data_IF_620677714155
#
_entry.id   IF_620677714155
#
_cell.length_a   1.000
_cell.length_b   1.000
_cell.length_c   1.000
_cell.angle_alpha   90.00
_cell.angle_beta   90.00
_cell.angle_gamma   90.00
#
_symmetry.space_group_name_H-M   'P 1'
#
loop_
_entity.id
_entity.type
_entity.pdbx_description
1 polymer ?
#
# COMPACT_ATOMS: atom_id res chain seq x y z
N UNK A 1 -1.29 3.23 -35.37
CA UNK A 1 0.07 2.07 -35.55
C UNK A 1 0.98 3.62 -35.74
N UNK A 2 2.17 3.50 -35.33
CA UNK A 2 3.76 4.32 -35.40
C UNK A 2 3.23 5.75 -34.72
N UNK A 3 3.35 5.87 -33.13
CA UNK A 3 4.70 6.18 -32.72
C UNK A 3 5.77 7.24 -33.12
N UNK A 4 6.17 8.55 -32.83
CA UNK A 4 7.00 9.23 -31.97
C UNK A 4 7.10 9.46 -30.66
N UNK A 5 7.70 8.73 -29.13
CA UNK A 5 8.00 9.19 -27.77
C UNK A 5 9.64 9.99 -28.03
N UNK A 6 8.78 11.43 -28.22
CA UNK A 6 10.00 12.22 -27.65
C UNK A 6 9.83 12.76 -26.30
N UNK A 7 10.83 12.96 -25.71
CA UNK A 7 11.16 13.48 -24.46
C UNK A 7 12.09 13.51 -23.38
N UNK A 8 13.63 13.55 -23.37
CA UNK A 8 13.29 14.79 -23.83
C UNK A 8 14.74 14.97 -22.27
N UNK A 9 15.63 14.08 -22.14
CA UNK A 9 16.43 14.65 -20.85
C UNK A 9 17.23 15.89 -20.92
N UNK A 10 16.95 16.71 -20.16
CA UNK A 10 17.71 18.18 -20.03
C UNK A 10 18.99 18.28 -19.81
N UNK A 11 20.03 17.82 -20.38
CA UNK A 11 21.66 17.79 -19.84
C UNK A 11 22.15 18.96 -19.86
N UNK A 12 22.25 19.17 -18.41
CA UNK A 12 23.19 20.72 -18.46
C UNK A 12 24.75 20.46 -17.35
N UNK A 13 25.64 20.55 -18.13
CA UNK A 13 27.20 20.25 -18.13
C UNK A 13 27.85 19.96 -16.78
N UNK A 14 29.12 19.38 -16.82
CA UNK A 14 30.39 19.58 -16.06
C UNK A 14 30.63 19.69 -14.55
N UNK A 15 31.53 19.05 -13.99
CA UNK A 15 32.86 18.95 -13.32
C UNK A 15 33.18 17.27 -12.80
N UNK A 16 33.95 17.19 -12.41
CA UNK A 16 34.74 15.57 -12.07
C UNK A 16 35.02 15.96 -10.68
N UNK A 17 34.86 14.93 -10.09
CA UNK A 17 35.47 14.63 -8.85
C UNK A 17 35.31 12.55 -8.18
N UNK A 18 36.13 11.80 -8.73
CA UNK A 18 36.37 10.38 -7.92
C UNK A 18 36.39 10.46 -6.83
N UNK A 19 35.88 9.38 -5.61
CA UNK A 19 35.87 8.96 -4.29
C UNK A 19 35.43 7.83 -3.86
N UNK A 20 36.09 7.11 -3.67
CA UNK A 20 36.03 5.45 -2.68
C UNK A 20 35.22 5.47 -1.56
N UNK A 21 34.46 4.66 -1.08
CA UNK A 21 33.47 4.50 0.14
C UNK A 21 34.35 3.87 1.55
N UNK A 22 34.21 4.26 2.76
CA UNK A 22 33.77 3.88 4.17
C UNK A 22 33.12 4.82 5.15
N UNK A 23 32.61 4.05 5.83
CA UNK A 23 31.90 4.17 7.14
C UNK A 23 31.80 5.42 7.62
N UNK A 24 31.31 6.51 7.97
CA UNK A 24 31.32 7.62 8.92
C UNK A 24 31.26 9.03 8.49
N UNK A 25 30.14 9.80 8.81
CA UNK A 25 29.78 11.37 8.26
C UNK A 25 30.34 11.83 7.23
N UNK A 26 30.03 11.40 6.29
CA UNK A 26 30.41 12.11 4.48
C UNK A 26 29.22 13.37 4.19
N UNK A 27 30.33 14.59 4.33
CA UNK A 27 29.62 15.34 3.63
C UNK A 27 30.60 15.33 2.02
N UNK A 28 29.36 14.93 1.17
CA UNK A 28 29.64 15.21 -0.11
C UNK A 28 28.83 16.37 -1.01
N UNK A 29 30.50 17.35 -1.27
CA UNK A 29 29.61 18.05 -2.38
C UNK A 29 29.78 17.72 -3.78
N UNK A 30 28.65 17.44 -4.54
CA UNK A 30 28.31 17.15 -6.09
C UNK A 30 26.88 17.45 -6.34
N UNK A 31 27.84 17.64 -8.33
CA UNK A 31 26.87 18.89 -8.90
C UNK A 31 25.66 17.50 -9.16
N UNK A 32 24.49 17.35 -8.66
CA UNK A 32 23.39 16.24 -8.65
C UNK A 32 22.59 16.69 -9.81
N UNK A 33 22.26 15.76 -10.64
CA UNK A 33 21.64 15.52 -12.01
C UNK A 33 19.77 15.58 -11.21
N UNK A 34 18.92 16.30 -12.06
CA UNK A 34 17.63 15.68 -12.35
C UNK A 34 16.87 14.61 -12.79
N UNK A 35 16.27 13.83 -12.71
CA UNK A 35 16.11 12.54 -13.43
C UNK A 35 14.92 12.23 -12.94
N UNK A 36 13.67 11.90 -14.03
CA UNK A 36 12.76 11.83 -13.82
C UNK A 36 12.15 10.45 -14.41
N UNK A 37 12.23 8.74 -13.89
CA UNK A 37 11.99 7.55 -14.05
C UNK A 37 11.76 6.64 -12.72
N UNK A 38 11.61 5.57 -13.25
CA UNK A 38 11.17 4.09 -12.22
C UNK A 38 12.90 3.80 -12.48
N UNK A 39 13.49 3.18 -11.24
CA UNK A 39 14.67 1.88 -11.07
C UNK A 39 15.57 1.84 -11.89
N UNK A 40 15.91 2.99 -12.93
CA UNK A 40 17.03 2.75 -13.69
C UNK A 40 17.82 4.05 -14.03
N UNK A 41 17.48 5.09 -13.10
CA UNK A 41 17.95 6.49 -13.42
C UNK A 41 19.65 6.18 -12.85
N UNK A 42 19.79 5.92 -12.03
CA UNK A 42 21.32 6.00 -11.01
C UNK A 42 22.16 5.49 -11.76
N UNK A 43 22.27 4.24 -12.40
CA UNK A 43 22.71 3.87 -13.59
C UNK A 43 23.40 4.68 -14.67
N UNK A 44 22.55 5.39 -15.63
CA UNK A 44 22.35 6.29 -16.16
C UNK A 44 23.31 7.63 -16.03
N UNK A 45 22.95 8.23 -14.57
CA UNK A 45 23.41 9.25 -14.14
C UNK A 45 24.79 9.13 -13.56
N UNK A 46 25.49 7.63 -13.44
CA UNK A 46 26.50 7.10 -13.34
C UNK A 46 27.02 7.29 -14.56
N UNK A 47 27.02 6.41 -15.22
CA UNK A 47 27.52 6.13 -16.56
C UNK A 47 27.84 7.58 -17.48
N UNK A 48 26.70 8.75 -17.17
CA UNK A 48 27.02 10.01 -17.66
C UNK A 48 28.39 10.78 -16.79
N UNK A 49 29.06 10.28 -15.85
CA UNK A 49 29.74 10.82 -15.51
C UNK A 49 29.42 11.62 -14.26
N UNK A 50 28.19 11.20 -13.50
CA UNK A 50 27.41 12.30 -12.31
C UNK A 50 28.15 11.61 -11.04
N UNK A 51 28.12 12.57 -9.91
CA UNK A 51 28.92 12.31 -8.68
C UNK A 51 27.56 12.00 -8.40
N UNK A 52 26.48 12.27 -8.27
CA UNK A 52 25.02 12.03 -7.69
C UNK A 52 24.48 12.49 -8.08
N UNK A 53 22.86 11.95 -7.83
CA UNK A 53 21.37 12.25 -7.92
C UNK A 53 20.66 12.82 -7.05
N UNK A 54 19.49 13.21 -7.31
CA UNK A 54 18.58 13.79 -6.65
C UNK A 54 17.26 13.41 -7.84
N UNK A 55 16.87 11.96 -7.08
CA UNK A 55 15.65 12.02 -7.71
C UNK A 55 14.32 12.23 -7.05
N UNK A 56 13.20 12.84 -8.07
CA UNK A 56 12.32 13.90 -7.96
C UNK A 56 11.12 13.01 -8.29
N UNK A 57 10.37 12.95 -7.31
CA UNK A 57 8.87 11.96 -7.58
C UNK A 57 8.26 13.48 -8.47
N UNK A 58 7.14 12.82 -9.21
CA UNK A 58 5.95 13.18 -10.17
C UNK A 58 4.23 13.78 -9.50
N UNK A 59 3.68 14.56 -10.16
CA UNK A 59 3.07 14.95 -9.66
C UNK A 59 1.60 13.96 -9.00
N UNK A 60 1.97 12.62 -9.40
CA UNK A 60 1.46 11.27 -9.09
C UNK A 60 1.96 10.80 -7.59
N UNK A 61 3.21 10.56 -7.70
CA UNK A 61 3.63 10.32 -6.45
C UNK A 61 3.90 11.46 -5.09
N UNK A 62 3.63 12.87 -5.38
CA UNK A 62 3.07 13.59 -4.75
C UNK A 62 4.65 13.82 -3.64
N UNK A 63 3.85 13.47 -2.46
CA UNK A 63 5.06 13.05 -1.04
C UNK A 63 5.54 11.55 -0.82
N UNK A 64 5.24 10.55 -1.31
CA UNK A 64 5.81 9.36 -0.92
C UNK A 64 6.84 9.17 -1.39
N UNK A 65 7.99 9.01 -0.47
CA UNK A 65 8.93 8.98 -0.45
C UNK A 65 9.80 7.36 0.09
N UNK A 66 10.05 6.69 -1.27
CA UNK A 66 10.25 5.57 -0.73
C UNK A 66 12.08 5.44 -1.23
N UNK A 67 12.52 4.48 -0.34
CA UNK A 67 14.03 4.31 0.14
C UNK A 67 14.45 3.43 -0.81
N UNK A 68 15.04 3.64 -1.81
CA UNK A 68 15.59 2.42 -2.97
C UNK A 68 17.05 2.68 -2.93
N UNK A 69 17.53 1.67 -3.06
CA UNK A 69 19.06 1.54 -2.98
C UNK A 69 19.28 1.77 -4.95
N UNK A 70 20.59 2.62 -4.98
CA UNK A 70 20.90 3.60 -5.83
C UNK A 70 22.78 3.26 -6.12
N UNK A 71 23.26 2.97 -7.16
CA UNK A 71 24.34 2.47 -7.58
C UNK A 71 25.37 3.83 -7.41
N UNK A 72 25.11 5.00 -6.92
CA UNK A 72 26.16 6.21 -6.38
C UNK A 72 24.92 7.13 -5.72
N UNK A 73 25.44 8.48 -5.04
CA UNK A 73 25.04 8.85 -4.00
C UNK A 73 23.52 9.74 -4.55
N UNK A 74 22.53 8.99 -3.80
CA UNK A 74 21.33 9.94 -4.12
C UNK A 74 20.64 10.21 -2.89
N UNK A 75 19.68 11.40 -3.42
CA UNK A 75 18.49 11.54 -2.72
C UNK A 75 17.00 11.02 -3.32
N UNK A 76 15.78 10.89 -2.32
CA UNK A 76 14.11 10.92 -3.36
C UNK A 76 13.94 12.40 -2.41
N UNK A 77 13.33 13.11 -3.06
CA UNK A 77 12.29 14.08 -2.90
C UNK A 77 11.04 14.64 -3.80
N UNK A 78 9.94 14.88 -2.33
CA UNK A 78 8.76 14.94 -3.19
C UNK A 78 8.55 16.20 -4.29
N UNK A 79 7.76 15.76 -5.52
CA UNK A 79 7.10 16.66 -6.54
C UNK A 79 7.38 18.04 -5.82
N UNK A 80 6.58 18.47 -4.43
CA UNK A 80 7.22 19.76 -4.03
C UNK A 80 7.68 20.74 -3.68
N UNK A 81 9.41 19.65 -3.49
CA UNK A 81 10.76 20.01 -3.29
C UNK A 81 11.25 20.20 -4.46
N UNK A 82 10.84 18.98 -5.45
CA UNK A 82 11.27 19.37 -7.21
C UNK A 82 10.92 20.78 -7.39
N UNK A 83 10.00 21.44 -7.19
CA UNK A 83 8.97 22.78 -7.99
C UNK A 83 10.55 23.40 -7.24
N UNK A 84 10.67 23.48 -5.72
CA UNK A 84 11.74 24.29 -5.02
C UNK A 84 13.17 24.29 -5.18
N UNK A 85 13.30 22.88 -5.69
CA UNK A 85 14.88 22.58 -6.82
C UNK A 85 14.94 23.70 -8.05
N UNK A 86 13.94 23.02 -8.73
CA UNK A 86 13.90 23.88 -9.98
C UNK A 86 13.95 25.34 -9.80
N UNK A 87 13.68 26.51 -9.39
CA UNK A 87 13.36 27.64 -9.13
C UNK A 87 14.82 27.99 -8.62
N UNK A 88 15.27 27.16 -7.70
CA UNK A 88 16.34 27.59 -7.11
C UNK A 88 17.84 27.24 -8.50
N UNK A 89 17.73 26.47 -9.49
CA UNK A 89 18.35 26.25 -10.61
C UNK A 89 18.65 27.01 -11.07
N UNK A 90 17.22 27.72 -11.32
CA UNK A 90 16.89 29.13 -12.54
C UNK A 90 17.55 30.38 -12.09
N UNK A 91 17.93 30.15 -10.68
CA UNK A 91 17.94 31.33 -9.89
C UNK A 91 19.36 31.97 -9.89
N UNK A 92 20.02 31.05 -10.36
CA UNK A 92 21.51 31.43 -10.62
C UNK A 92 22.09 30.66 -11.06
N UNK A 93 23.66 31.22 -12.07
CA UNK A 93 24.48 30.70 -12.70
C UNK A 93 25.58 29.76 -12.78
N UNK A 94 25.45 29.15 -11.40
CA UNK A 94 26.05 28.24 -10.44
C UNK A 94 25.51 26.93 -9.52
N UNK A 95 24.86 26.74 -10.04
CA UNK A 95 23.45 25.88 -8.56
C UNK A 95 24.58 24.98 -7.85
N UNK A 96 24.89 24.85 -7.07
CA UNK A 96 25.30 23.53 -5.85
C UNK A 96 24.31 23.20 -5.07
N UNK A 97 24.69 21.67 -5.11
CA UNK A 97 24.10 21.10 -3.59
C UNK A 97 24.86 20.28 -2.87
N UNK A 98 24.07 19.95 -1.75
CA UNK A 98 25.40 18.66 -0.72
C UNK A 98 24.05 18.06 -0.02
N UNK A 99 24.47 16.46 -0.31
CA UNK A 99 23.25 15.56 0.22
C UNK A 99 23.97 14.72 1.30
N UNK A 100 23.13 15.45 2.03
CA UNK A 100 23.78 14.93 3.87
C UNK A 100 22.88 13.51 4.45
N UNK A 101 23.42 12.33 4.77
CA UNK A 101 22.74 11.30 5.51
C UNK A 101 22.83 11.05 6.68
N UNK A 102 21.52 11.28 6.74
CA UNK A 102 21.38 11.22 8.63
C UNK A 102 21.04 10.08 9.19
N UNK A 103 21.14 8.97 8.78
CA UNK A 103 20.66 7.48 9.03
C UNK A 103 19.34 7.76 8.94
N UNK A 104 18.48 6.34 9.26
CA UNK A 104 17.31 6.46 9.47
C UNK A 104 16.37 7.14 10.65
N UNK A 105 15.19 7.98 10.41
CA UNK A 105 14.36 8.66 11.66
C UNK A 105 13.70 7.69 11.54
N UNK A 106 13.48 7.16 13.12
CA UNK A 106 12.00 6.16 13.70
C UNK A 106 10.97 7.27 14.25
N UNK A 107 9.89 6.80 14.14
CA UNK A 107 9.01 7.59 15.54
C UNK A 107 8.25 8.93 14.27
N UNK A 108 8.12 8.34 13.18
CA UNK A 108 7.59 9.49 12.12
C UNK A 108 5.87 9.54 12.61
N UNK A 109 5.42 10.98 12.81
CA UNK A 109 4.23 10.47 13.39
C UNK A 109 2.92 10.85 12.90
N UNK A 110 3.01 10.89 11.56
CA UNK A 110 1.87 11.18 10.44
C UNK A 110 1.97 9.67 10.12
N UNK A 111 2.55 8.51 10.05
CA UNK A 111 2.39 7.37 9.85
C UNK A 111 1.36 6.73 10.00
N UNK A 112 0.74 5.69 9.75
CA UNK A 112 0.97 5.25 8.22
C UNK A 112 0.11 6.36 7.83
N UNK A 113 0.93 6.54 5.81
CA UNK A 113 0.46 6.97 4.74
C UNK A 113 -0.08 6.02 3.95
N UNK A 114 -1.15 6.09 3.23
CA UNK A 114 -1.04 5.01 1.57
C UNK A 114 -0.03 5.56 0.69
N UNK A 115 0.33 4.47 0.66
CA UNK A 115 1.62 4.61 -0.99
C UNK A 115 0.97 5.22 -2.19
N UNK A 116 1.54 5.86 -2.89
CA UNK A 116 0.96 6.24 -4.22
C UNK A 116 0.57 5.06 -5.39
N UNK A 117 1.17 4.47 -5.25
CA UNK A 117 1.28 2.62 -5.98
C UNK A 117 0.19 1.58 -5.34
N UNK A 118 0.07 2.12 -4.23
CA UNK A 118 -1.48 0.79 -3.70
C UNK A 118 -2.85 1.24 -4.49
N UNK A 119 -2.90 -0.16 -5.26
CA UNK A 119 -4.10 -0.03 -5.66
C UNK A 119 -5.37 0.57 -4.90
N UNK A 120 -6.41 1.14 -5.80
CA UNK A 120 -7.58 1.65 -4.75
C UNK A 120 -8.64 1.51 -5.47
N UNK A 121 -10.11 0.73 -4.77
CA UNK A 121 -10.64 0.49 -4.94
C UNK A 121 -12.14 1.51 -6.29
N UNK A 122 -13.25 1.13 -6.37
CA UNK A 122 -14.04 -0.52 -5.76
C UNK A 122 -13.23 -1.35 -6.63
N UNK A 123 -13.93 -2.52 -6.33
CA UNK A 123 -13.50 -4.04 -6.74
C UNK A 123 -14.30 -4.17 -7.98
N UNK A 124 -14.12 -3.78 -9.65
CA UNK A 124 -14.64 -4.51 -10.56
C UNK A 124 -15.41 -5.26 -10.49
N UNK A 125 -14.50 -6.51 -9.99
CA UNK A 125 -15.21 -7.83 -10.10
C UNK A 125 -16.64 -7.69 -9.43
N UNK A 126 -16.98 -7.37 -8.29
CA UNK A 126 -17.98 -7.34 -7.35
C UNK A 126 -17.98 -5.79 -6.32
N UNK A 127 -18.94 -4.86 -6.93
CA UNK A 127 -19.39 -3.73 -6.14
C UNK A 127 -19.88 -3.99 -4.88
N UNK A 128 -20.24 -4.96 -4.63
CA UNK A 128 -21.44 -5.29 -3.56
C UNK A 128 -20.10 -5.37 -2.25
N UNK A 129 -18.65 -5.79 -2.47
CA UNK A 129 -17.83 -5.62 -1.65
C UNK A 129 -16.91 -4.17 -1.66
N UNK A 130 -16.48 -3.80 -0.12
CA UNK A 130 -15.48 -2.76 -0.40
C UNK A 130 -14.21 -3.46 -0.54
N UNK A 131 -13.15 -2.99 -1.71
CA UNK A 131 -11.71 -2.80 -1.80
C UNK A 131 -10.72 -1.92 -1.39
N UNK A 132 -9.64 -2.31 -0.66
CA UNK A 132 -9.40 -2.79 -0.27
C UNK A 132 -9.79 -3.58 1.13
N UNK A 133 -9.29 -4.32 2.21
CA UNK A 133 -10.19 -5.09 3.30
C UNK A 133 -9.21 -4.10 3.81
N UNK A 134 -8.51 -4.07 4.24
CA UNK A 134 -7.32 -3.07 5.32
C UNK A 134 -6.16 -2.91 4.47
N UNK A 135 -5.29 -2.39 5.43
CA UNK A 135 -3.76 -1.73 4.74
C UNK A 135 -2.72 -1.97 6.14
N UNK A 136 -1.52 -2.52 5.63
CA UNK A 136 -0.54 -2.54 6.61
C UNK A 136 1.05 -2.48 5.87
N UNK A 137 2.38 -2.55 6.89
CA UNK A 137 3.34 -1.95 6.15
C UNK A 137 3.93 -2.18 4.81
N UNK A 138 4.12 -1.42 3.66
CA UNK A 138 4.38 -2.27 2.10
C UNK A 138 5.05 -1.01 2.22
N UNK A 139 5.75 -0.39 2.36
CA UNK A 139 7.05 0.91 1.73
C UNK A 139 8.61 1.02 2.88
N UNK A 140 9.35 0.97 1.91
CA UNK A 140 10.95 0.53 2.24
C UNK A 140 10.80 -0.52 3.45
N UNK A 141 10.40 -1.71 3.28
CA UNK A 141 10.73 -2.69 4.28
C UNK A 141 12.02 -3.74 3.43
N UNK A 142 12.52 -3.91 4.95
CA UNK A 142 13.52 -4.67 4.34
C UNK A 142 13.18 -6.08 4.53
N UNK A 143 14.23 -6.50 3.73
CA UNK A 143 13.50 -8.19 3.41
C UNK A 143 14.86 -8.69 2.16
N UNK A 144 14.66 -10.36 2.77
CA UNK A 144 15.76 -11.07 2.37
C UNK A 144 15.60 -11.06 0.56
N UNK A 145 16.78 -11.37 -0.16
CA UNK A 145 16.55 -11.65 -1.09
C UNK A 145 17.13 -12.82 -1.44
N UNK A 146 17.16 -13.86 -2.49
CA UNK A 146 17.87 -15.10 -2.73
C UNK A 146 19.12 -15.18 -3.43
N UNK A 147 18.86 -13.84 -4.36
CA UNK A 147 20.16 -13.64 -5.69
C UNK A 147 20.42 -12.31 -5.63
N UNK A 148 22.05 -11.95 -5.52
CA UNK A 148 22.38 -10.54 -5.36
C UNK A 148 22.11 -10.16 -7.06
N UNK A 149 21.60 -8.51 -6.56
CA UNK A 149 21.80 -7.19 -7.54
C UNK A 149 22.62 -7.51 -8.92
N UNK A 150 24.25 -7.97 -7.80
CA UNK A 150 25.50 -7.82 -8.77
C UNK A 150 25.17 -9.70 -9.82
N UNK A 151 24.63 -9.00 -10.75
CA UNK A 151 24.92 -10.29 -12.06
C UNK A 151 26.42 -10.11 -12.21
N UNK A 152 26.75 -9.88 -11.69
CA UNK A 152 28.51 -9.63 -11.88
C UNK A 152 29.07 -11.05 -11.51
N UNK A 153 29.40 -12.50 -12.67
CA UNK A 153 29.99 -13.58 -12.82
C UNK A 153 31.26 -13.81 -11.77
N UNK A 154 31.69 -13.13 -10.83
CA UNK A 154 33.20 -12.98 -10.04
C UNK A 154 33.00 -12.13 -8.95
N UNK A 155 31.77 -11.52 -8.60
CA UNK A 155 32.11 -10.94 -7.12
C UNK A 155 32.14 -12.20 -6.21
N UNK A 156 32.98 -12.66 -5.05
CA UNK A 156 32.43 -13.17 -4.11
C UNK A 156 31.48 -13.01 -3.55
N UNK A 157 30.77 -13.99 -3.01
CA UNK A 157 29.75 -14.14 -2.30
C UNK A 157 29.59 -13.10 -0.77
N UNK A 158 29.36 -11.44 -1.18
CA UNK A 158 28.82 -10.52 -0.48
C UNK A 158 27.48 -10.38 -1.16
N UNK A 159 27.11 -10.63 -1.68
CA UNK A 159 25.80 -10.23 -2.24
C UNK A 159 25.05 -9.98 -0.65
N UNK A 160 24.58 -8.42 -0.83
CA UNK A 160 23.49 -8.01 0.13
C UNK A 160 22.49 -8.78 0.05
N UNK A 161 22.23 -10.15 0.87
CA UNK A 161 20.76 -10.70 1.02
C UNK A 161 19.40 -9.86 1.15
N UNK A 162 19.78 -8.86 1.95
CA UNK A 162 19.03 -8.25 2.44
C UNK A 162 18.95 -6.89 2.01
N UNK A 163 17.64 -6.97 1.02
CA UNK A 163 17.19 -5.25 0.13
C UNK A 163 15.81 -4.68 0.87
N UNK A 164 16.08 -3.28 0.36
CA UNK A 164 15.13 -2.29 0.90
C UNK A 164 14.03 -2.46 -0.47
N UNK A 165 12.78 -2.68 -0.27
CA UNK A 165 11.68 -2.69 -1.00
C UNK A 165 10.48 -2.46 -0.54
N UNK A 166 9.62 -2.01 -2.00
CA UNK A 166 8.24 -1.59 -1.72
C UNK A 166 7.02 -2.19 -2.55
N UNK A 167 5.79 -2.10 -1.92
CA UNK A 167 4.76 -2.85 -2.97
C UNK A 167 4.01 -2.96 -1.28
N UNK A 168 2.56 -3.69 -2.74
CA UNK A 168 1.61 -4.46 -1.46
C UNK A 168 1.99 -5.66 -1.63
N UNK A 169 2.85 -6.17 -2.66
CA UNK A 169 3.66 -7.78 -2.13
C UNK A 169 4.29 -7.62 -1.05
N UNK A 170 4.69 -6.54 -0.11
CA UNK A 170 5.42 -6.67 1.12
C UNK A 170 4.45 -6.01 2.03
N UNK A 171 3.43 -5.80 1.84
CA UNK A 171 2.10 -5.63 3.42
C UNK A 171 1.34 -6.74 2.92
N UNK A 172 1.30 -7.57 2.27
CA UNK A 172 0.44 -9.07 2.20
C UNK A 172 1.49 -9.66 3.38
N UNK A 173 2.80 -10.31 3.56
CA UNK A 173 2.91 -11.32 3.94
C UNK A 173 2.87 -10.36 5.57
N UNK A 174 3.09 -9.08 5.45
CA UNK A 174 2.70 -8.82 7.07
C UNK A 174 1.24 -9.26 7.79
N UNK A 175 0.08 -8.75 7.30
CA UNK A 175 -1.25 -9.26 7.06
C UNK A 175 -1.55 -10.50 7.37
N UNK A 176 -0.72 -11.60 6.48
CA UNK A 176 -0.87 -12.71 6.69
C UNK A 176 -0.25 -13.18 7.89
N UNK A 177 1.01 -13.02 8.24
CA UNK A 177 1.69 -12.80 9.57
C UNK A 177 0.49 -12.82 10.60
N UNK A 178 -0.06 -11.72 10.98
CA UNK A 178 -1.00 -11.31 11.66
C UNK A 178 -2.27 -12.16 11.34
N UNK A 179 -2.81 -12.74 10.59
CA UNK A 179 -3.90 -13.76 10.35
C UNK A 179 -3.76 -15.15 10.90
N UNK A 180 -1.95 -15.60 10.83
CA UNK A 180 -1.55 -16.90 11.74
C UNK A 180 -1.40 -16.47 12.88
N UNK A 181 -1.52 -15.56 13.82
CA UNK A 181 -1.25 -15.31 14.98
C UNK A 181 -2.62 -15.12 15.55
N UNK A 182 -3.09 -14.73 14.89
CA UNK A 182 -4.85 -14.76 15.03
C UNK A 182 -5.44 -16.23 14.83
N UNK A 183 -5.65 -17.30 13.98
CA UNK A 183 -5.44 -18.85 13.65
C UNK A 183 -4.87 -19.18 15.39
N UNK A 184 -3.83 -18.78 15.46
CA UNK A 184 -2.71 -19.79 16.55
C UNK A 184 -3.51 -19.65 17.95
N UNK A 185 -4.21 -18.04 18.01
CA UNK A 185 -4.89 -17.88 19.25
C UNK A 185 -6.37 -18.56 19.34
N UNK A 186 -6.88 -18.46 18.21
CA UNK A 186 -8.19 -19.38 17.59
C UNK A 186 -7.88 -20.27 16.53
N UNK A 187 -7.79 -21.66 16.89
CA UNK A 187 -7.87 -22.65 15.92
C UNK A 187 -9.03 -23.07 15.49
N UNK A 188 -10.35 -22.84 16.28
CA UNK A 188 -11.61 -23.37 15.54
C UNK A 188 -12.30 -22.21 14.47
N UNK A 189 -11.69 -20.88 14.81
CA UNK A 189 -12.05 -19.70 13.68
C UNK A 189 -12.43 -19.90 12.38
N UNK A 190 -12.60 -19.62 11.55
CA UNK A 190 -13.12 -19.43 10.28
C UNK A 190 -12.11 -18.74 9.47
N UNK A 191 -11.65 -18.50 8.78
CA UNK A 191 -10.78 -17.24 8.02
C UNK A 191 -11.79 -16.71 7.96
N UNK A 192 -13.12 -16.49 7.78
CA UNK A 192 -13.67 -15.40 7.50
C UNK A 192 -14.14 -14.52 9.09
N UNK A 193 -13.84 -15.40 9.89
CA UNK A 193 -14.04 -14.81 11.05
C UNK A 193 -12.54 -14.36 11.44
N UNK A 194 -11.04 -14.60 11.27
CA UNK A 194 -9.89 -14.20 11.06
C UNK A 194 -10.11 -12.70 10.04
N UNK A 195 -10.46 -12.87 9.31
CA UNK A 195 -10.35 -11.74 8.33
C UNK A 195 -11.26 -10.51 9.32
N UNK A 196 -12.02 -10.99 9.65
CA UNK A 196 -13.57 -9.76 10.58
C UNK A 196 -12.57 -9.52 11.61
N UNK A 197 -11.83 -10.10 12.43
CA UNK A 197 -10.97 -9.69 13.53
C UNK A 197 -10.17 -8.92 12.88
N UNK A 198 -9.45 -9.28 11.70
CA UNK A 198 -8.32 -8.07 11.32
C UNK A 198 -8.83 -6.68 11.02
N UNK A 199 -9.94 -7.15 9.92
CA UNK A 199 -10.54 -5.83 9.42
C UNK A 199 -11.51 -4.74 10.63
N UNK A 200 -12.41 -5.43 11.60
CA UNK A 200 -13.27 -4.98 12.65
C UNK A 200 -11.87 -4.08 13.49
N UNK A 201 -11.08 -4.40 13.86
CA UNK A 201 -10.10 -4.52 14.68
C UNK A 201 -8.97 -2.98 14.21
N UNK A 202 -8.69 -3.24 12.90
CA UNK A 202 -7.91 -1.80 12.38
C UNK A 202 -7.92 -0.71 12.87
N UNK A 203 -7.36 0.23 12.59
CA UNK A 203 -7.18 1.63 13.16
C UNK A 203 -7.05 2.12 11.76
N UNK A 204 -8.52 3.70 11.83
CA UNK A 204 -8.28 4.88 10.97
C UNK A 204 -7.44 5.89 11.09
N UNK A 205 -6.79 5.75 12.57
CA UNK A 205 -5.81 6.79 12.99
C UNK A 205 -4.44 6.35 12.63
N UNK A 206 -3.66 7.93 12.38
CA UNK A 206 -2.32 7.85 12.25
C UNK A 206 -1.53 7.27 13.79
N UNK A 207 -0.07 7.77 14.10
CA UNK A 207 0.36 7.73 15.01
C UNK A 207 0.43 9.47 16.17
N UNK A 208 -0.44 10.25 15.07
CA UNK A 208 -0.70 11.56 15.92
C UNK A 208 -2.14 12.07 16.07
N UNK A 209 -3.28 10.36 15.78
CA UNK A 209 -4.72 10.52 16.31
C UNK A 209 -5.60 11.23 15.36
N UNK A 210 -5.00 11.44 13.69
CA UNK A 210 -5.33 12.16 13.20
C UNK A 210 -5.63 10.84 11.97
N UNK A 211 -6.84 11.05 10.79
CA UNK A 211 -7.45 10.36 10.20
C UNK A 211 -5.88 10.16 8.77
N UNK A 212 -5.62 8.38 8.96
CA UNK A 212 -4.57 7.78 8.24
C UNK A 212 -4.88 8.84 6.45
N UNK A 213 -3.36 9.33 6.24
CA UNK A 213 -3.67 10.18 4.53
C UNK A 213 -3.05 9.43 3.41
N UNK A 214 -3.30 9.70 2.25
CA UNK A 214 -2.80 9.83 1.00
C UNK A 214 -1.82 10.24 0.98
N UNK A 215 -0.72 9.63 -0.29
CA UNK A 215 0.54 10.29 -0.82
C UNK A 215 0.32 11.89 -0.87
N UNK A 216 -0.66 12.29 -0.83
CA UNK A 216 -0.81 13.85 -1.29
C UNK A 216 -1.04 14.76 0.36
N UNK A 217 -0.94 13.79 1.16
CA UNK A 217 -1.14 14.53 2.57
C UNK A 217 -2.64 14.78 3.17
N UNK A 218 -3.74 13.98 2.57
CA UNK A 218 -5.05 14.82 2.15
C UNK A 218 -5.44 13.25 3.13
N UNK A 219 -6.59 13.39 3.52
CA UNK A 219 -7.35 12.28 4.28
C UNK A 219 -8.02 11.22 3.14
N UNK A 220 -6.91 9.35 3.91
CA UNK A 220 -7.33 8.61 2.87
C UNK A 220 -8.67 8.33 2.48
N UNK A 221 -9.53 7.72 1.22
CA UNK A 221 -10.54 7.59 1.06
C UNK A 221 -10.68 5.82 1.54
N UNK A 222 -11.97 6.24 1.27
CA UNK A 222 -12.61 4.47 1.79
C UNK A 222 -11.85 3.47 0.92
N UNK A 223 -11.85 3.63 -0.27
CA UNK A 223 -11.37 2.89 -1.62
C UNK A 223 -9.56 2.82 -1.32
N UNK A 224 -8.89 3.02 -0.83
CA UNK A 224 -7.78 3.39 -0.22
C UNK A 224 -7.60 2.54 1.14
N UNK A 225 -8.18 2.74 2.23
CA UNK A 225 -7.80 2.72 3.20
C UNK A 225 -8.62 1.39 3.93
N UNK A 226 -9.97 1.39 3.27
CA UNK A 226 -10.89 0.84 3.73
C UNK A 226 -11.34 0.38 5.36
N UNK A 227 -11.14 -0.72 6.08
CA UNK A 227 -11.23 -0.66 7.35
C UNK A 227 -10.18 -0.47 8.34
N UNK A 228 -8.63 0.58 7.95
CA UNK A 228 -7.95 1.29 8.60
C UNK A 228 -6.73 0.39 8.55
N UNK A 229 -5.16 0.49 9.06
CA UNK A 229 -3.99 -0.10 9.04
C UNK A 229 -4.16 -1.34 10.09
N UNK A 230 -3.53 -2.46 9.86
CA UNK A 230 -3.79 -3.25 10.81
C UNK A 230 -3.51 -3.06 12.02
N UNK A 231 -4.53 -3.62 13.16
CA UNK A 231 -3.87 -3.74 14.81
C UNK A 231 -3.70 -5.10 15.01
N UNK A 232 -2.79 -5.69 15.24
CA UNK A 232 -2.57 -7.34 15.46
C UNK A 232 -3.12 -7.74 16.89
N UNK A 233 -2.57 -6.71 18.14
CA UNK A 233 -3.11 -6.90 19.24
C UNK A 233 -4.23 -6.51 19.47
N UNK A 234 -5.36 -5.81 18.52
CA UNK A 234 -6.32 -5.94 19.32
C UNK A 234 -7.61 -7.21 18.05
N UNK A 235 -7.09 -7.44 17.08
CA UNK A 235 -7.41 -8.28 16.18
C UNK A 235 -6.97 -10.09 16.80
N UNK A 236 -6.76 -9.92 17.94
CA UNK A 236 -6.55 -11.32 18.80
C UNK A 236 -7.99 -11.08 19.48
N UNK A 237 -8.38 -10.39 19.97
CA UNK A 237 -9.97 -10.72 20.83
C UNK A 237 -10.87 -9.54 20.68
N UNK A 238 -11.13 -9.67 19.76
CA UNK A 238 -11.99 -8.92 19.22
C UNK A 238 -13.40 -9.35 19.65
N UNK A 239 -14.04 -8.68 20.33
CA UNK A 239 -15.44 -8.96 20.39
C UNK A 239 -16.70 -9.67 19.75
N UNK A 240 -16.84 -9.35 18.83
CA UNK A 240 -17.49 -9.51 17.72
C UNK A 240 -16.96 -9.93 16.32
N UNK A 241 -17.11 -10.84 15.35
CA UNK A 241 -16.65 -11.16 14.26
C UNK A 241 -18.18 -11.18 13.42
N UNK A 242 -17.77 -10.92 11.87
CA UNK A 242 -18.96 -11.57 10.69
C UNK A 242 -18.24 -12.51 10.30
N UNK A 243 -18.87 -13.60 11.08
CA UNK A 243 -18.40 -14.87 10.49
C UNK A 243 -19.72 -15.54 9.11
N UNK A 244 -18.82 -16.41 8.38
CA UNK A 244 -19.28 -16.78 6.72
C UNK A 244 -19.38 -17.95 6.47
N UNK A 245 -20.05 -18.87 6.10
CA UNK A 245 -19.11 -20.23 5.16
C UNK A 245 -18.78 -20.16 4.26
N UNK A 246 -18.16 -21.27 3.53
CA UNK A 246 -18.01 -21.64 2.38
C UNK A 246 -18.86 -21.72 1.36
N UNK A 247 -20.58 -22.32 1.69
CA UNK A 247 -21.98 -22.30 0.98
C UNK A 247 -22.12 -20.59 1.12
N UNK A 248 -22.04 -19.89 2.00
CA UNK A 248 -22.38 -18.57 1.65
C UNK A 248 -21.82 -17.91 0.48
N UNK A 249 -20.55 -18.46 0.26
CA UNK A 249 -19.52 -17.18 -0.80
C UNK A 249 -20.19 -18.26 -1.89
N UNK A 250 -20.17 -19.51 -2.11
CA UNK A 250 -21.46 -20.26 -3.37
C UNK A 250 -22.23 -19.20 -3.47
N UNK A 251 -23.17 -19.53 -2.70
CA UNK A 251 -24.36 -18.90 -2.73
C UNK A 251 -24.21 -17.36 -3.18
N UNK A 252 -22.99 -16.49 -2.83
CA UNK A 252 -23.24 -15.30 -3.16
C UNK A 252 -22.48 -15.40 -4.69
N UNK A 253 -21.39 -16.05 -5.14
CA UNK A 253 -21.03 -16.31 -6.80
C UNK A 253 -22.16 -16.82 -7.39
N UNK A 254 -23.06 -17.50 -7.21
CA UNK A 254 -24.77 -17.36 -7.56
C UNK A 254 -25.46 -15.85 -8.16
N UNK A 255 -25.40 -14.99 -7.17
CA UNK A 255 -26.38 -14.20 -6.54
C UNK A 255 -25.62 -12.71 -7.67
N UNK A 256 -24.00 -13.26 -8.22
CA UNK A 256 -23.45 -12.56 -9.23
C UNK A 256 -23.89 -11.97 -10.48
N UNK A 257 -24.86 -13.41 -10.70
CA UNK A 257 -25.39 -13.42 -12.23
C UNK A 257 -24.31 -14.78 -13.37
N UNK A 258 -24.03 -13.88 -14.21
CA UNK A 258 -24.13 -14.60 -15.29
C UNK A 258 -22.39 -15.33 -15.16
N UNK A 259 -22.37 -16.25 -13.84
CA UNK A 259 -21.08 -16.97 -13.60
C UNK A 259 -20.93 -18.17 -13.53
N UNK A 260 -21.93 -18.67 -14.07
CA UNK A 260 -22.27 -20.28 -14.43
C UNK A 260 -21.20 -21.55 -14.25
N UNK A 261 -20.93 -20.87 -15.78
CA UNK A 261 -19.47 -21.23 -16.23
C UNK A 261 -18.50 -21.18 -15.30
N UNK A 262 -18.10 -19.93 -14.97
CA UNK A 262 -17.12 -19.08 -13.95
C UNK A 262 -16.86 -19.96 -12.62
N UNK A 263 -18.26 -20.25 -12.08
CA UNK A 263 -18.36 -20.91 -10.48
C UNK A 263 -18.05 -22.32 -11.00
N UNK A 264 -17.55 -23.15 -11.45
CA UNK A 264 -17.73 -24.33 -11.72
C UNK A 264 -15.72 -24.25 -12.02
N UNK A 265 -15.53 -23.27 -12.82
CA UNK A 265 -14.42 -23.10 -12.90
C UNK A 265 -13.28 -22.95 -11.22
N UNK A 266 -14.02 -21.93 -10.73
CA UNK A 266 -13.47 -21.14 -9.32
C UNK A 266 -13.62 -22.30 -8.27
N UNK A 267 -15.23 -23.17 -8.04
CA UNK A 267 -15.20 -23.81 -7.22
C UNK A 267 -14.95 -25.30 -7.43
N UNK A 268 -14.36 -25.97 -8.93
CA UNK A 268 -14.71 -26.93 -9.41
C UNK A 268 -15.74 -27.94 -8.55
N UNK A 269 -16.44 -27.46 -8.88
CA UNK A 269 -17.60 -28.35 -8.57
C UNK A 269 -18.74 -28.12 -9.06
N UNK A 270 -19.94 -29.20 -9.99
CA UNK A 270 -21.06 -28.66 -10.50
C UNK A 270 -22.35 -27.86 -9.77
N UNK A 271 -22.41 -26.90 -9.46
CA UNK A 271 -23.64 -26.22 -8.60
C UNK A 271 -24.74 -25.79 -9.02
N UNK A 272 -25.52 -26.38 -8.06
CA UNK A 272 -26.92 -25.99 -8.23
C UNK A 272 -27.50 -24.77 -7.75
N UNK A 273 -27.13 -23.33 -8.37
CA UNK A 273 -27.85 -22.28 -7.99
C UNK A 273 -29.29 -22.18 -7.95
N UNK A 274 -30.41 -22.53 -8.17
CA UNK A 274 -31.06 -22.84 -8.14
C UNK A 274 -32.22 -23.13 -6.46
N UNK A 275 -31.34 -22.63 -5.70
CA UNK A 275 -31.73 -22.88 -4.31
C UNK A 275 -31.17 -22.26 -3.74
N UNK A 276 -30.15 -21.67 -3.47
CA UNK A 276 -29.09 -20.73 -2.69
C UNK A 276 -28.68 -19.77 -3.29
N UNK A 277 -29.20 -18.16 -3.44
CA UNK A 277 -28.27 -17.44 -3.77
C UNK A 277 -28.70 -16.03 -3.04
N UNK A 278 -27.41 -15.07 -3.24
CA UNK A 278 -26.85 -14.13 -1.68
C UNK A 278 -26.85 -12.97 -2.86
N UNK A 279 -27.87 -11.87 -2.87
CA UNK A 279 -27.57 -10.68 -3.65
C UNK A 279 -26.49 -9.89 -3.20
N UNK A 280 -26.12 -9.35 -3.63
CA UNK A 280 -24.33 -8.51 -4.07
C UNK A 280 -23.82 -8.03 -2.50
N UNK A 281 -25.53 -7.20 -1.78
CA UNK A 281 -25.65 -6.53 -0.42
C UNK A 281 -25.68 -7.29 0.40
N UNK A 282 -26.09 -8.35 0.49
CA UNK A 282 -26.02 -9.40 1.46
C UNK A 282 -25.34 -10.17 2.41
N UNK A 283 -23.75 -10.16 1.74
CA UNK A 283 -22.80 -10.81 2.03
C UNK A 283 -22.39 -10.19 3.62
N UNK A 284 -22.65 -11.62 3.95
CA UNK A 284 -21.85 -10.98 5.66
C UNK A 284 -20.48 -10.73 5.74
N UNK A 285 -19.88 -9.54 4.97
CA UNK A 285 -18.82 -9.40 5.17
C UNK A 285 -18.82 -7.74 5.96
N UNK A 286 -17.28 -7.43 6.70
CA UNK A 286 -17.50 -6.97 7.90
C UNK A 286 -16.97 -5.38 7.36
N UNK A 287 -17.91 -5.17 5.74
CA UNK A 287 -17.86 -3.77 5.14
C UNK A 287 -18.95 -3.73 4.66
N UNK A 288 -19.50 -2.73 4.57
CA UNK A 288 -20.45 -1.49 3.33
C UNK A 288 -19.92 -1.35 2.42
N UNK A 289 -20.83 -1.44 1.22
CA UNK A 289 -20.21 -0.82 -0.15
C UNK A 289 -21.66 -0.29 -0.60
N UNK A 290 -22.16 0.50 -1.17
CA UNK A 290 -23.36 1.54 -1.11
C UNK A 290 -23.27 2.15 -2.67
N UNK A 291 -23.19 1.58 -3.63
CA UNK A 291 -23.75 2.26 -5.20
C UNK A 291 -24.92 3.19 -5.20
N UNK A 292 -24.59 4.53 -5.17
CA UNK A 292 -26.09 5.39 -4.64
C UNK A 292 -27.07 5.42 -6.33
N UNK A 293 -28.08 5.23 -6.27
CA UNK A 293 -28.94 5.00 -7.46
C UNK A 293 -30.32 5.28 -6.71
N UNK A 294 -31.62 5.05 -7.78
CA UNK A 294 -32.84 5.18 -6.85
C UNK A 294 -33.86 4.38 -6.09
N UNK A 295 -32.89 3.27 -5.64
CA UNK A 295 -33.33 2.29 -4.52
C UNK A 295 -32.46 2.36 -3.61
N UNK A 296 -33.31 2.80 -2.19
CA UNK A 296 -32.45 2.36 -0.87
C UNK A 296 -32.57 0.85 -0.25
N UNK A 297 -31.02 -0.08 -0.55
CA UNK A 297 -31.12 -0.99 -0.57
C UNK A 297 -30.53 -1.34 1.00
N UNK A 298 -31.41 -2.22 1.76
CA UNK A 298 -31.21 -2.50 3.18
C UNK A 298 -30.53 -3.69 3.27
N UNK A 299 -29.33 -3.66 3.89
CA UNK A 299 -28.36 -4.56 4.42
C UNK A 299 -28.16 -5.13 5.71
N UNK A 300 -28.57 -6.47 5.50
CA UNK A 300 -28.44 -7.10 6.78
C UNK A 300 -27.05 -8.13 6.98
N UNK A 301 -26.82 -8.01 8.61
CA UNK A 301 -25.73 -8.45 8.76
C UNK A 301 -25.63 -9.80 9.72
N UNK A 302 -25.06 -10.48 10.21
CA UNK A 302 -25.01 -11.33 11.73
C UNK A 302 -23.79 -11.00 12.29
N UNK A 303 -23.74 -10.84 13.44
CA UNK A 303 -22.67 -10.70 14.18
C UNK A 303 -22.49 -11.92 15.37
N UNK A 304 -21.42 -12.86 15.15
CA UNK A 304 -21.03 -14.20 16.17
C UNK A 304 -19.59 -13.54 17.14
N UNK A 305 -20.17 -14.19 18.43
CA UNK A 305 -19.70 -13.74 19.23
C UNK A 305 -18.39 -13.96 19.01
N UNK A 306 -16.85 -13.19 19.25
CA UNK A 306 -15.33 -13.14 19.55
C UNK A 306 -14.94 -13.45 20.80
N UNK A 307 -15.41 -12.84 21.93
CA UNK A 307 -14.97 -12.80 22.91
C UNK A 307 -15.24 -14.07 24.11
N UNK A 308 -15.16 -14.54 25.10
CA UNK A 308 -16.05 -14.93 26.54
C UNK A 308 -16.66 -14.22 26.98
N UNK A 309 -16.50 -13.14 26.61
CA UNK A 309 -16.81 -12.06 27.65
C UNK A 309 -18.62 -11.51 27.42
N UNK A 310 -19.32 -11.26 28.45
CA UNK A 310 -20.35 -10.68 27.89
C UNK A 310 -20.39 -9.55 27.25
N UNK A 311 -20.80 -9.25 26.16
CA UNK A 311 -20.82 -7.78 25.34
C UNK A 311 -22.76 -7.63 25.51
N UNK A 312 -22.55 -5.85 25.40
CA UNK A 312 -23.85 -5.39 25.62
C UNK A 312 -23.03 -3.77 23.90
N UNK A 313 -23.97 -4.02 23.32
CA UNK A 313 -23.48 -3.06 22.24
C UNK A 313 -24.59 -1.63 21.99
N UNK A 314 -23.78 -0.56 21.46
CA UNK A 314 -24.54 0.35 20.97
C UNK A 314 -23.73 0.93 19.76
N UNK A 315 -25.35 0.68 18.45
CA UNK A 315 -24.67 0.97 17.60
C UNK A 315 -24.55 2.77 17.25
N UNK A 316 -23.36 3.12 17.07
CA UNK A 316 -22.44 4.53 16.96
C UNK A 316 -22.72 4.35 14.97
N UNK A 317 -23.45 5.37 14.67
CA UNK A 317 -23.35 5.49 12.99
C UNK A 317 -22.98 6.89 13.17
N UNK A 318 -22.05 6.99 12.20
CA UNK A 318 -20.97 8.52 11.78
C UNK A 318 -21.63 8.55 10.04
N UNK A 319 -21.71 9.66 9.96
CA UNK A 319 -21.73 10.02 8.03
C UNK A 319 -21.74 11.07 8.10
N UNK A 320 -20.86 10.78 7.06
CA UNK A 320 -20.18 12.73 6.33
C UNK A 320 -21.08 13.39 5.91
N UNK A 321 -22.18 12.80 5.46
CA UNK A 321 -23.45 13.34 4.71
C UNK A 321 -24.38 12.94 5.57
N UNK A 322 -25.65 13.57 4.96
CA UNK A 322 -27.04 13.65 6.14
C UNK A 322 -27.35 12.00 5.13
N UNK A 323 -27.50 11.26 5.96
CA UNK A 323 -28.32 9.68 5.65
C UNK A 323 -29.14 9.50 6.38
N UNK A 324 -30.40 9.72 6.08
CA UNK A 324 -31.55 9.75 7.15
C UNK A 324 -32.08 8.08 7.12
N UNK A 325 -31.83 7.65 8.14
CA UNK A 325 -32.37 6.12 8.67
C UNK A 325 -33.92 6.41 8.33
N UNK A 326 -35.01 5.69 7.90
CA UNK A 326 -36.06 5.67 8.32
C UNK A 326 -36.58 3.95 8.95
#
# INVERSE_FOLDING_TARGET
MDAVVEDGADVISTSLGRVGASTIDRIIRATAYLGIGDEFDGQMVKDAGGPAMILTNNVVEAYDIIGDAHVLLATHVSYAAEQKIKAYINSTSAPTATIIFKGMLLGTKTAPIVAFFSSRGPSLASLGILKPDTIGPGVSILATRYKSLDNETNAKMNANLIVMSSGTSLSCPHLSGNAALVKNTHPDWSLAAIKSALMTSATQANFNGQLIANERVFPADVFAVSAGHANPPKAIDPSLIYDITSDNYVAYLCGLGNMKKQTVIITRCVISCHERSIPKVQLNNPSFSIQLGMSSPVYSRTLTKGSIACVSMKHIVRSLVSVKFA
#
